data_IF_958120161722
#
_entry.id   IF_958120161722
#
_cell.length_a   1.000
_cell.length_b   1.000
_cell.length_c   1.000
_cell.angle_alpha   90.00
_cell.angle_beta   90.00
_cell.angle_gamma   90.00
#
_symmetry.space_group_name_H-M   'P 1'
#
loop_
_entity.id
_entity.type
_entity.pdbx_description
1 polymer ?
#
# COMPACT_ATOMS: atom_id res chain seq x y z
N UNK A 1 -8.31 -25.75 2.78
CA UNK A 1 -7.82 -25.66 0.78
C UNK A 1 -8.90 -25.81 0.06
N UNK A 2 -9.08 -25.01 -0.83
CA UNK A 2 -10.63 -25.39 -1.95
C UNK A 2 -10.78 -26.28 -2.84
N UNK A 3 -11.69 -27.28 -2.71
CA UNK A 3 -12.19 -28.22 -3.78
C UNK A 3 -12.02 -27.87 -5.00
N UNK A 4 -12.03 -28.66 -6.03
CA UNK A 4 -12.07 -28.69 -7.16
C UNK A 4 -13.77 -28.14 -7.77
N UNK A 5 -13.93 -26.74 -8.57
CA UNK A 5 -15.09 -25.99 -8.70
C UNK A 5 -15.17 -25.20 -7.45
N UNK A 6 -14.52 -25.10 -6.79
CA UNK A 6 -15.09 -23.66 -5.51
C UNK A 6 -14.11 -22.58 -6.04
N UNK A 7 -14.93 -21.70 -5.77
CA UNK A 7 -14.42 -20.08 -5.91
C UNK A 7 -13.81 -19.68 -4.86
N UNK A 8 -12.71 -18.60 -5.30
CA UNK A 8 -12.15 -17.67 -4.61
C UNK A 8 -12.23 -15.88 -5.33
N UNK A 9 -12.32 -15.28 -3.96
CA UNK A 9 -12.35 -13.82 -4.32
C UNK A 9 -11.49 -12.93 -3.63
N UNK A 10 -10.92 -12.52 -4.10
CA UNK A 10 -8.86 -11.90 -3.94
C UNK A 10 -8.69 -10.45 -4.28
N UNK A 11 -8.63 -9.17 -3.06
CA UNK A 11 -8.86 -8.28 -3.39
C UNK A 11 -7.32 -7.48 -2.52
N UNK A 12 -6.44 -7.01 -3.06
CA UNK A 12 -5.32 -6.96 -2.36
C UNK A 12 -4.57 -5.07 -2.83
N UNK A 13 -3.81 -4.64 -2.13
CA UNK A 13 -2.79 -3.09 -2.65
C UNK A 13 -1.93 -3.86 -3.51
N UNK A 14 -2.04 -3.60 -5.10
CA UNK A 14 -0.80 -3.74 -6.14
C UNK A 14 0.49 -2.80 -5.64
N UNK A 15 0.23 -1.20 -5.51
CA UNK A 15 0.68 -0.73 -5.32
C UNK A 15 0.29 0.50 -4.57
N UNK A 16 0.86 1.57 -3.68
CA UNK A 16 0.48 1.74 -2.17
C UNK A 16 1.57 3.15 -2.57
N UNK A 17 0.66 4.53 -2.40
CA UNK A 17 2.03 5.60 -2.37
C UNK A 17 2.80 5.67 -0.64
N UNK A 18 1.75 5.19 0.81
CA UNK A 18 2.76 5.14 1.52
C UNK A 18 3.93 4.47 1.53
N UNK A 19 3.68 3.61 1.14
CA UNK A 19 5.17 2.58 0.46
C UNK A 19 6.16 3.05 0.08
N UNK A 20 5.91 3.92 -1.08
CA UNK A 20 7.03 4.87 -2.03
C UNK A 20 7.57 5.67 -1.37
N UNK A 21 6.74 6.36 -0.28
CA UNK A 21 7.02 7.15 1.24
C UNK A 21 8.27 6.51 1.96
N UNK A 22 8.26 4.85 2.66
CA UNK A 22 8.88 4.67 3.11
C UNK A 22 10.11 4.35 2.36
N UNK A 23 9.94 4.10 0.89
CA UNK A 23 11.34 3.54 0.21
C UNK A 23 12.23 4.72 0.10
N UNK A 24 11.52 6.38 -0.28
CA UNK A 24 12.30 7.18 -0.04
C UNK A 24 12.89 7.66 1.35
N UNK A 25 12.02 7.37 2.58
CA UNK A 25 12.93 7.96 4.06
C UNK A 25 13.53 7.00 4.21
N UNK A 26 14.03 5.43 3.27
CA UNK A 26 14.66 4.75 3.75
C UNK A 26 16.36 4.87 3.28
N UNK A 27 16.26 6.18 2.33
CA UNK A 27 17.41 6.78 1.94
C UNK A 27 18.04 7.75 3.17
N UNK A 28 17.11 8.44 3.40
CA UNK A 28 17.34 9.50 4.55
C UNK A 28 18.22 8.98 5.99
N UNK A 29 19.46 9.95 6.35
CA UNK A 29 20.26 9.00 7.19
C UNK A 29 19.63 8.98 8.56
N UNK A 30 18.30 10.02 8.64
CA UNK A 30 17.83 9.88 9.72
C UNK A 30 17.23 8.58 10.20
N UNK A 31 16.15 8.43 8.75
CA UNK A 31 15.47 7.12 9.40
C UNK A 31 15.98 6.35 8.28
N UNK A 32 16.79 5.95 7.83
CA UNK A 32 17.61 4.28 7.08
C UNK A 32 17.78 3.46 8.08
N UNK A 33 18.35 3.63 9.77
CA UNK A 33 18.83 2.68 10.62
C UNK A 33 17.65 2.15 11.15
N UNK A 34 15.98 2.35 10.97
CA UNK A 34 14.95 1.57 11.07
C UNK A 34 14.58 1.36 9.98
N UNK A 35 14.39 1.67 8.87
CA UNK A 35 14.13 1.42 7.35
C UNK A 35 14.90 0.29 6.73
N UNK A 36 15.91 -0.51 7.83
CA UNK A 36 17.07 -1.38 6.91
C UNK A 36 16.06 -2.11 6.03
N UNK A 37 14.84 -2.56 6.39
CA UNK A 37 14.24 -3.61 5.97
C UNK A 37 13.01 -3.44 5.00
N UNK A 38 12.76 -2.33 4.79
CA UNK A 38 11.72 -1.61 4.23
C UNK A 38 11.05 -2.27 2.70
N UNK A 39 12.07 -2.99 2.13
CA UNK A 39 11.51 -3.57 0.89
C UNK A 39 10.41 -5.13 1.35
N UNK A 40 11.56 -5.48 2.33
CA UNK A 40 10.39 -6.78 2.66
C UNK A 40 9.52 -6.72 2.98
N UNK A 41 8.97 -5.22 3.68
CA UNK A 41 7.30 -4.73 4.34
C UNK A 41 6.58 -4.40 3.00
N UNK A 42 7.28 -4.49 1.98
CA UNK A 42 6.26 -3.92 0.56
C UNK A 42 5.56 -5.12 0.10
N UNK A 43 4.25 -4.79 -0.57
CA UNK A 43 3.71 -5.91 -1.17
C UNK A 43 4.47 -6.46 -2.09
N UNK A 44 4.66 -7.66 -2.87
CA UNK A 44 4.87 -8.13 -3.82
C UNK A 44 5.09 -7.09 -5.07
N UNK A 45 3.87 -6.99 -5.44
CA UNK A 45 3.38 -6.35 -6.52
C UNK A 45 4.15 -4.46 -6.39
N UNK A 46 4.65 -4.20 -5.43
CA UNK A 46 4.50 -2.60 -5.22
C UNK A 46 5.56 -2.05 -6.45
N UNK A 47 6.45 -2.84 -7.05
CA UNK A 47 7.34 -2.63 -8.00
C UNK A 47 7.34 -3.79 -9.28
N UNK A 48 6.25 -4.01 -9.48
CA UNK A 48 6.09 -4.80 -10.53
C UNK A 48 5.27 -4.07 -11.47
N UNK A 49 5.70 -4.24 -12.73
CA UNK A 49 5.70 -3.56 -14.10
C UNK A 49 4.15 -3.98 -14.17
N UNK A 50 3.66 -4.64 -14.67
CA UNK A 50 2.29 -5.38 -14.94
C UNK A 50 2.29 -6.52 -13.10
N UNK A 51 1.80 -6.03 -12.52
CA UNK A 51 1.42 -6.92 -11.20
C UNK A 51 -0.55 -7.69 -12.18
N UNK A 52 -0.73 -7.18 -13.21
CA UNK A 52 -2.24 -7.97 -13.40
C UNK A 52 -1.48 -9.08 -14.10
N UNK A 53 -0.89 -9.46 -15.03
CA UNK A 53 -0.28 -10.32 -15.84
C UNK A 53 0.55 -11.65 -14.92
N UNK A 54 1.62 -10.94 -14.00
CA UNK A 54 2.13 -11.51 -12.70
C UNK A 54 1.49 -12.58 -12.17
N UNK A 55 -0.07 -12.19 -11.29
CA UNK A 55 -0.74 -12.70 -10.97
C UNK A 55 -1.55 -13.84 -11.09
N UNK A 56 -1.92 -13.26 -12.89
CA UNK A 56 -2.71 -13.96 -13.55
C UNK A 56 -2.20 -15.41 -13.67
N UNK A 57 -1.03 -15.03 -13.67
CA UNK A 57 -0.10 -16.52 -13.95
C UNK A 57 0.31 -17.42 -12.92
N UNK A 58 0.32 -16.30 -11.53
CA UNK A 58 0.17 -17.26 -10.12
C UNK A 58 -0.50 -18.07 -9.86
N UNK A 59 -1.70 -17.19 -10.13
CA UNK A 59 -3.38 -18.12 -10.37
C UNK A 59 -3.19 -19.48 -10.88
N UNK A 60 -2.73 -19.17 -12.49
CA UNK A 60 -2.63 -20.93 -13.22
C UNK A 60 -1.50 -21.76 -12.27
N UNK A 61 -0.46 -21.20 -12.42
CA UNK A 61 0.78 -22.44 -11.26
C UNK A 61 -0.02 -22.66 -10.39
N UNK A 62 -0.84 -22.35 -9.31
CA UNK A 62 -1.60 -22.83 -8.38
C UNK A 62 -2.62 -23.96 -7.99
N UNK A 63 -3.21 -23.55 -9.64
CA UNK A 63 -3.65 -24.72 -10.42
C UNK A 63 -5.08 -24.11 -9.90
N UNK A 64 -5.72 -22.60 -10.08
CA UNK A 64 -6.61 -21.91 -10.51
C UNK A 64 -6.58 -21.90 -12.00
N UNK A 65 -8.23 -22.01 -12.81
CA UNK A 65 -8.25 -20.72 -13.72
C UNK A 65 -8.98 -19.24 -13.21
N UNK A 66 -8.44 -18.31 -13.85
CA UNK A 66 -8.47 -17.34 -13.54
C UNK A 66 -9.84 -16.64 -14.79
N UNK A 67 -11.18 -16.10 -13.96
CA UNK A 67 -12.46 -15.91 -14.91
C UNK A 67 -11.70 -14.03 -15.14
N UNK A 68 -11.45 -13.71 -14.13
CA UNK A 68 -11.38 -11.96 -13.69
C UNK A 68 -10.02 -11.94 -12.46
N UNK A 69 -9.27 -11.05 -13.40
CA UNK A 69 -7.83 -10.26 -13.07
C UNK A 69 -7.97 -9.03 -13.40
N UNK A 70 -7.92 -7.93 -12.62
CA UNK A 70 -7.95 -6.59 -12.88
C UNK A 70 -6.95 -6.22 -12.08
N UNK A 71 -6.16 -4.74 -12.18
CA UNK A 71 -6.04 -3.81 -11.76
C UNK A 71 -6.67 -2.44 -11.86
N UNK A 72 -6.83 -2.14 -10.33
CA UNK A 72 -7.59 -0.44 -10.52
C UNK A 72 -7.27 0.31 -9.81
N UNK A 73 -7.08 1.53 -10.29
CA UNK A 73 -6.56 2.66 -9.47
C UNK A 73 -7.81 3.33 -9.08
N UNK A 74 -7.72 3.56 -8.17
CA UNK A 74 -8.71 4.47 -6.71
C UNK A 74 -7.51 5.62 -6.11
N UNK A 75 -8.71 6.62 -6.02
CA UNK A 75 -7.94 7.94 -5.50
C UNK A 75 -8.57 8.13 -3.99
N UNK A 76 -8.06 8.19 -3.12
CA UNK A 76 -8.36 7.83 -1.38
C UNK A 76 -8.11 9.09 -0.78
N UNK A 77 -9.20 9.47 -0.28
CA UNK A 77 -8.91 11.19 -0.46
C UNK A 77 -9.56 10.80 1.64
N UNK A 78 -8.25 11.25 2.65
CA UNK A 78 -8.55 11.04 4.26
C UNK A 78 -7.93 12.41 4.69
N UNK A 79 -8.39 12.63 5.98
CA UNK A 79 -7.53 13.84 6.77
C UNK A 79 -6.40 13.58 6.96
N UNK A 80 -5.96 14.37 7.64
CA UNK A 80 -4.32 14.27 8.38
C UNK A 80 -4.38 13.26 9.36
N UNK A 81 -5.12 13.63 10.47
CA UNK A 81 -5.44 13.19 11.44
C UNK A 81 -5.43 11.49 11.54
N UNK A 82 -6.07 11.12 10.20
CA UNK A 82 -6.86 9.55 9.75
C UNK A 82 -5.39 9.35 9.51
N UNK A 83 -4.75 9.83 8.35
CA UNK A 83 -3.78 9.20 7.67
C UNK A 83 -2.43 8.96 8.29
N UNK A 84 -2.26 9.77 9.56
CA UNK A 84 -1.01 9.78 10.52
C UNK A 84 -1.58 8.65 11.39
N UNK A 85 -2.46 8.44 11.97
CA UNK A 85 -2.97 7.42 12.89
C UNK A 85 -3.12 6.16 12.22
N UNK A 86 -3.38 5.84 11.01
CA UNK A 86 -2.94 4.83 10.22
C UNK A 86 -1.49 4.43 10.33
N UNK A 87 -0.63 5.41 9.46
CA UNK A 87 0.89 4.81 9.61
C UNK A 87 1.25 4.28 10.51
N UNK A 88 0.72 5.04 12.31
CA UNK A 88 1.19 4.46 13.15
C UNK A 88 0.91 3.24 13.67
N UNK A 89 -0.77 3.00 13.51
CA UNK A 89 -1.27 1.47 13.43
C UNK A 89 -0.61 0.57 12.75
N UNK A 90 0.13 0.81 11.60
CA UNK A 90 0.59 0.10 10.68
C UNK A 90 1.88 -0.11 10.69
N UNK A 91 2.58 0.36 11.60
CA UNK A 91 4.04 0.56 10.54
C UNK A 91 4.70 -0.43 12.00
N UNK A 92 5.17 -1.06 11.14
CA UNK A 92 5.84 -2.40 11.84
C UNK A 92 7.40 -2.24 11.82
N UNK A 93 8.00 -1.49 11.05
CA UNK A 93 9.63 -1.25 11.99
C UNK A 93 9.34 -0.67 13.19
N UNK A 94 10.76 -0.98 13.82
CA UNK A 94 11.31 -0.65 15.48
C UNK A 94 11.47 0.68 15.35
N UNK A 95 10.86 1.56 15.20
CA UNK A 95 10.99 3.19 15.54
C UNK A 95 11.26 3.18 16.61
N UNK A 96 11.93 4.06 17.45
CA UNK A 96 11.35 4.23 19.00
C UNK A 96 10.43 5.04 19.32
N UNK A 97 9.33 4.84 20.21
CA UNK A 97 8.47 5.48 20.47
C UNK A 97 8.20 6.72 20.95
N UNK A 98 9.60 7.19 20.70
CA UNK A 98 9.86 9.09 20.93
C UNK A 98 9.40 9.45 19.85
N UNK A 99 10.05 8.71 19.20
CA UNK A 99 10.57 9.02 17.32
C UNK A 99 8.97 8.65 16.50
N UNK A 100 7.99 8.04 16.65
CA UNK A 100 7.51 7.36 16.15
C UNK A 100 6.48 8.69 15.21
N UNK A 101 5.57 9.60 16.20
CA UNK A 101 5.22 10.54 16.32
C UNK A 101 5.79 11.49 15.24
N UNK A 102 7.09 11.61 15.18
CA UNK A 102 7.87 12.38 14.31
C UNK A 102 8.15 11.63 13.42
N UNK A 103 7.91 10.53 12.62
CA UNK A 103 8.50 9.43 11.41
C UNK A 103 6.93 9.93 10.97
N UNK A 104 5.76 9.88 11.59
CA UNK A 104 4.70 9.84 11.13
C UNK A 104 4.31 11.22 10.18
N UNK A 105 4.63 12.37 11.37
CA UNK A 105 4.64 13.85 10.27
C UNK A 105 5.68 14.06 9.12
N UNK A 106 7.21 13.20 8.97
CA UNK A 106 7.64 13.22 8.05
C UNK A 106 7.23 12.32 7.03
N UNK A 107 6.21 12.02 7.28
CA UNK A 107 6.18 10.42 6.42
C UNK A 107 4.62 11.90 5.59
N UNK A 108 4.17 12.19 6.27
CA UNK A 108 2.75 13.04 5.81
C UNK A 108 3.14 13.89 4.89
N UNK A 109 4.26 14.92 5.55
CA UNK A 109 5.26 15.43 4.80
C UNK A 109 5.71 15.66 3.61
N UNK A 110 5.99 14.47 3.46
CA UNK A 110 6.55 13.68 1.60
C UNK A 110 4.91 13.55 1.15
N UNK A 111 4.41 12.96 1.55
CA UNK A 111 3.10 12.86 0.94
C UNK A 111 2.73 14.04 0.20
N UNK A 112 2.12 14.93 1.15
CA UNK A 112 1.81 16.12 0.85
C UNK A 112 2.49 17.06 -0.19
N UNK A 113 3.79 16.54 -0.36
CA UNK A 113 4.39 17.03 -1.32
C UNK A 113 4.28 16.55 -2.84
N UNK A 114 3.57 15.24 -2.87
CA UNK A 114 3.74 14.71 -4.12
C UNK A 114 2.09 14.57 -4.38
N UNK A 115 1.53 14.93 -3.37
CA UNK A 115 -0.20 14.66 -3.49
C UNK A 115 -1.32 15.81 -3.19
N UNK A 116 -2.43 15.51 -3.75
CA UNK A 116 -3.24 17.24 -3.54
C UNK A 116 -3.49 17.18 -2.34
N UNK A 117 -3.89 18.31 -1.81
CA UNK A 117 -4.05 18.59 -0.23
C UNK A 117 -5.23 19.88 -0.60
N UNK A 118 -5.94 19.44 0.13
CA UNK A 118 -6.81 20.38 0.45
C UNK A 118 -7.54 20.71 1.86
N UNK A 119 -8.44 21.90 2.10
CA UNK A 119 -8.68 21.87 3.17
C UNK A 119 -10.38 22.62 4.05
N UNK A 120 -10.86 22.04 4.54
CA UNK A 120 -12.34 22.45 4.44
C UNK A 120 -12.48 23.51 5.45
N UNK A 121 -13.64 23.92 5.06
CA UNK A 121 -14.19 25.33 5.83
C UNK A 121 -14.12 25.42 7.59
N UNK A 122 -13.82 24.00 7.86
CA UNK A 122 -13.59 24.06 9.70
C UNK A 122 -12.02 24.20 9.52
N UNK A 123 -11.21 23.93 8.62
CA UNK A 123 -9.23 23.67 9.36
C UNK A 123 -8.93 22.45 9.41
N UNK A 124 -9.88 21.78 8.72
CA UNK A 124 -9.51 20.15 8.81
C UNK A 124 -8.41 19.66 7.24
N UNK A 125 -7.06 20.00 7.29
CA UNK A 125 -6.71 19.51 6.41
C UNK A 125 -7.27 17.90 5.40
N UNK A 126 -6.99 17.45 4.35
CA UNK A 126 -7.29 16.46 3.43
C UNK A 126 -6.20 16.22 2.74
N UNK A 127 -5.67 14.98 2.34
CA UNK A 127 -5.02 14.41 1.19
C UNK A 127 -5.52 13.22 0.37
N UNK A 128 -5.13 13.37 -1.19
CA UNK A 128 -5.62 12.91 -1.77
C UNK A 128 -4.68 12.06 -2.84
N UNK A 129 -4.79 10.47 -2.58
CA UNK A 129 -3.84 9.94 -2.98
C UNK A 129 -4.08 8.72 -4.23
N UNK A 130 -3.59 8.12 -5.21
CA UNK A 130 -3.48 7.23 -5.76
C UNK A 130 -3.46 5.90 -4.84
N UNK A 131 -4.44 4.38 -5.10
CA UNK A 131 -4.38 3.57 -4.75
C UNK A 131 -4.44 2.43 -5.71
N UNK A 132 -3.48 1.21 -5.89
CA UNK A 132 -3.57 0.47 -7.49
C UNK A 132 -3.93 -0.68 -6.35
N UNK A 133 -5.41 -1.50 -6.79
CA UNK A 133 -5.62 -2.42 -6.33
C UNK A 133 -5.86 -3.72 -7.29
N UNK A 134 -5.07 -5.18 -6.57
CA UNK A 134 -5.20 -6.06 -7.74
C UNK A 134 -6.71 -6.49 -7.19
N UNK A 135 -7.30 -7.09 -7.84
CA UNK A 135 -8.87 -8.16 -7.84
C UNK A 135 -9.03 -8.80 -8.49
N UNK A 136 -9.35 -10.12 -8.43
CA UNK A 136 -9.30 -11.22 -8.78
C UNK A 136 -10.40 -12.58 -8.42
N UNK A 137 -10.72 -13.27 -9.61
CA UNK A 137 -12.18 -13.83 -9.41
C UNK A 137 -12.18 -15.61 -10.11
N UNK A 138 -11.44 -16.23 -9.51
CA UNK A 138 -10.80 -17.39 -9.48
C UNK A 138 -11.42 -19.23 -9.07
N UNK A 139 -11.81 -20.25 -9.99
CA UNK A 139 -11.61 -21.06 -9.57
C UNK A 139 -10.77 -22.38 -9.99
N UNK A 140 -11.03 -23.31 -8.72
CA UNK A 140 -10.12 -24.06 -8.40
C UNK A 140 -10.20 -24.87 -9.52
N UNK A 141 -9.12 -25.56 -10.38
CA UNK A 141 -9.51 -26.69 -11.08
C UNK A 141 -9.05 -27.61 -10.37
#
# INVERSE_FOLDING_TARGET
>A
MTKPGGNIFISFPAKNAIFDVYVAMAREEKWAPYLGRCRQMLTPTQFCEDPQADFSDTLKEVGFSSDLCLVTERTYTVSKAMLLGFIEAVCTFTIPENLLKEFCQDHYRRMKKQYSVWQNDQGEVYLSFPFIFLVAHAAKV
#
